data_IF_967373916274
#
_entry.id   IF_967373916274
#
_cell.length_a   1.000
_cell.length_b   1.000
_cell.length_c   1.000
_cell.angle_alpha   90.00
_cell.angle_beta   90.00
_cell.angle_gamma   90.00
#
_symmetry.space_group_name_H-M   'P 1'
#
loop_
_entity.id
_entity.type
_entity.pdbx_description
1 polymer ?
#
# COMPACT_ATOMS: atom_id res chain seq x y z
N UNK A 1 25.72 -32.57 -6.60
CA UNK A 1 24.75 -32.51 -5.62
C UNK A 1 25.51 -31.87 -4.64
N UNK A 2 25.56 -30.71 -4.90
CA UNK A 2 26.17 -29.35 -3.84
C UNK A 2 25.70 -27.90 -3.41
N UNK A 3 24.69 -27.87 -4.61
CA UNK A 3 23.85 -26.66 -4.86
C UNK A 3 22.62 -26.37 -4.37
N UNK A 4 21.88 -27.28 -3.67
CA UNK A 4 20.89 -27.47 -2.83
C UNK A 4 21.02 -26.95 -1.38
N UNK A 5 22.13 -27.81 -0.79
CA UNK A 5 22.53 -27.52 1.01
C UNK A 5 22.50 -25.69 1.16
N UNK A 6 23.38 -25.03 0.34
CA UNK A 6 23.83 -23.42 0.41
C UNK A 6 22.53 -22.79 0.47
N UNK A 7 21.30 -22.78 -0.19
CA UNK A 7 20.20 -21.92 0.10
C UNK A 7 19.30 -22.77 1.15
N UNK A 8 18.76 -23.37 1.32
CA UNK A 8 18.49 -23.47 3.04
C UNK A 8 19.18 -23.33 3.98
N UNK A 9 20.73 -23.20 4.14
CA UNK A 9 20.93 -22.52 5.50
C UNK A 9 21.12 -20.71 5.34
N UNK A 10 20.88 -20.07 4.19
CA UNK A 10 20.99 -18.84 3.59
C UNK A 10 19.30 -18.55 4.24
N UNK A 11 18.33 -19.03 3.72
CA UNK A 11 17.02 -19.24 3.67
C UNK A 11 16.78 -18.96 5.26
N UNK A 12 17.03 -19.96 6.25
CA UNK A 12 17.19 -19.79 7.98
C UNK A 12 17.39 -18.93 8.15
N UNK A 13 18.78 -18.20 7.86
CA UNK A 13 19.56 -17.21 8.80
C UNK A 13 18.78 -16.01 8.23
N UNK A 14 18.14 -15.62 7.50
CA UNK A 14 17.47 -14.81 6.51
C UNK A 14 16.23 -14.13 7.44
N UNK A 15 15.42 -15.34 7.56
CA UNK A 15 14.19 -15.45 8.58
C UNK A 15 14.37 -15.03 10.15
N UNK A 16 15.40 -15.62 10.86
CA UNK A 16 15.62 -15.52 12.22
C UNK A 16 16.29 -14.01 11.91
N UNK A 17 17.17 -13.59 11.35
CA UNK A 17 17.19 -11.50 11.24
C UNK A 17 16.33 -10.95 11.17
N UNK A 18 14.71 -11.48 10.17
CA UNK A 18 14.36 -10.80 9.89
C UNK A 18 13.05 -10.42 10.90
N UNK A 19 12.56 -11.76 11.80
CA UNK A 19 11.97 -12.37 13.02
C UNK A 19 12.84 -11.11 14.11
N UNK A 20 13.75 -11.30 14.20
CA UNK A 20 14.32 -10.46 15.38
C UNK A 20 14.33 -8.81 14.87
N UNK A 21 14.28 -8.50 13.29
CA UNK A 21 14.00 -6.93 13.24
C UNK A 21 12.80 -6.29 13.39
N UNK A 22 12.11 -7.75 13.00
CA UNK A 22 10.47 -7.11 13.28
C UNK A 22 9.88 -6.49 14.85
N UNK A 23 10.10 -7.49 15.34
CA UNK A 23 10.00 -7.78 16.82
C UNK A 23 10.81 -6.56 17.96
N UNK A 24 12.14 -6.12 17.35
CA UNK A 24 12.80 -5.42 18.00
C UNK A 24 12.12 -3.69 17.26
N UNK A 25 11.72 -3.95 15.85
CA UNK A 25 11.26 -2.97 15.41
C UNK A 25 9.66 -2.80 16.31
N UNK A 26 9.15 -3.32 16.78
CA UNK A 26 8.26 -3.05 17.17
C UNK A 26 7.90 -2.66 18.34
N UNK A 27 9.10 -3.55 19.17
CA UNK A 27 8.91 -2.95 20.69
C UNK A 27 9.61 -1.92 20.98
N UNK A 28 10.69 -1.45 20.09
CA UNK A 28 10.82 -0.19 19.96
C UNK A 28 10.07 1.27 19.47
N UNK A 29 8.81 0.80 18.86
CA UNK A 29 7.68 1.58 18.34
C UNK A 29 6.76 1.81 19.36
N UNK A 30 6.72 0.47 19.91
CA UNK A 30 5.49 0.59 20.97
C UNK A 30 5.94 1.54 22.50
N UNK A 31 7.33 1.21 22.99
CA UNK A 31 8.15 2.03 23.96
C UNK A 31 8.68 3.82 23.27
N UNK A 32 8.37 4.44 22.17
CA UNK A 32 8.19 5.26 21.92
C UNK A 32 6.79 6.31 22.18
N UNK A 33 5.65 5.11 21.57
CA UNK A 33 4.48 5.48 21.58
C UNK A 33 4.07 5.50 23.22
N UNK A 34 4.50 4.82 24.34
CA UNK A 34 3.67 4.57 25.50
C UNK A 34 4.46 5.60 26.26
N UNK A 35 3.61 6.12 27.40
CA UNK A 35 3.56 7.78 28.23
C UNK A 35 4.70 7.41 29.33
N UNK A 36 5.81 8.76 28.49
CA UNK A 36 6.81 8.90 30.13
C UNK A 36 8.50 9.99 28.88
N UNK A 37 9.53 10.23 29.28
CA UNK A 37 10.26 10.90 28.50
C UNK A 37 11.05 9.94 28.50
N UNK A 38 11.40 9.81 27.10
CA UNK A 38 12.70 9.01 26.76
C UNK A 38 13.90 9.71 26.73
N UNK A 39 15.23 9.85 27.84
CA UNK A 39 16.33 10.32 27.09
C UNK A 39 16.54 10.16 25.64
N UNK A 40 17.47 11.67 24.97
CA UNK A 40 18.09 11.60 23.94
C UNK A 40 18.86 10.30 23.68
N UNK A 41 20.00 10.38 24.48
CA UNK A 41 21.03 9.35 23.82
C UNK A 41 20.45 7.75 24.13
N UNK A 42 19.30 7.31 24.92
CA UNK A 42 18.64 6.44 24.54
C UNK A 42 18.22 5.82 23.18
N UNK A 43 17.47 7.15 22.93
CA UNK A 43 16.64 7.58 21.78
C UNK A 43 17.74 6.96 20.40
N UNK A 44 18.64 7.98 20.88
CA UNK A 44 20.11 7.50 19.43
C UNK A 44 20.25 5.95 19.49
N UNK A 45 20.14 5.43 20.89
CA UNK A 45 20.96 3.65 21.00
C UNK A 45 20.35 3.40 19.80
N UNK A 46 19.21 3.39 20.62
CA UNK A 46 18.07 2.44 20.26
C UNK A 46 17.76 2.30 18.18
N UNK A 47 17.61 3.85 18.08
CA UNK A 47 18.11 3.79 16.83
C UNK A 47 18.57 3.39 16.20
N UNK A 48 19.77 3.47 16.40
CA UNK A 48 21.18 2.94 15.72
C UNK A 48 21.29 1.18 15.71
N UNK A 49 20.58 0.72 16.75
CA UNK A 49 20.52 -0.79 17.25
C UNK A 49 19.64 -0.82 16.13
N UNK A 50 18.47 -0.15 15.68
CA UNK A 50 17.91 -1.25 14.47
C UNK A 50 18.08 -0.59 13.58
N UNK A 51 19.24 0.36 13.06
CA UNK A 51 19.47 1.01 11.46
C UNK A 51 20.42 -0.73 10.93
N UNK A 52 22.03 -0.99 12.34
CA UNK A 52 22.58 -1.85 12.41
C UNK A 52 21.90 -3.35 12.09
N UNK A 53 20.55 -3.42 12.82
CA UNK A 53 19.46 -4.95 12.02
C UNK A 53 19.59 -4.59 11.07
N UNK A 54 18.63 -3.85 10.11
CA UNK A 54 18.79 -3.39 8.75
C UNK A 54 19.31 -3.75 7.69
N UNK A 55 20.28 -2.90 8.37
CA UNK A 55 21.63 -3.28 7.22
C UNK A 55 22.17 -4.29 7.29
N UNK A 56 22.37 -5.18 8.73
CA UNK A 56 22.94 -6.77 8.71
C UNK A 56 21.97 -7.79 7.34
N UNK A 57 20.33 -7.42 8.05
CA UNK A 57 19.47 -7.97 7.43
C UNK A 57 19.53 -7.57 5.74
N UNK A 58 20.14 -6.69 4.98
CA UNK A 58 20.13 -6.68 3.69
C UNK A 58 21.36 -7.05 3.55
N UNK A 59 22.56 -7.07 3.31
CA UNK A 59 23.61 -8.00 3.86
C UNK A 59 23.72 -9.25 3.63
N UNK A 60 22.83 -9.47 4.13
CA UNK A 60 22.44 -11.32 4.32
C UNK A 60 21.72 -11.59 2.87
N UNK A 61 20.79 -10.47 2.58
CA UNK A 61 19.58 -11.02 1.79
C UNK A 61 20.09 -10.80 -0.02
N UNK A 62 21.58 -10.27 0.41
CA UNK A 62 22.31 -9.53 -0.80
C UNK A 62 21.02 -8.42 -1.16
N UNK A 63 20.53 -7.78 -0.97
CA UNK A 63 20.10 -6.40 -1.04
C UNK A 63 20.40 -4.98 -0.92
N UNK A 64 20.64 -4.61 -2.43
CA UNK A 64 21.58 -3.50 -2.32
C UNK A 64 21.03 -2.21 -1.64
N UNK A 65 21.37 -0.89 -1.67
CA UNK A 65 20.23 -0.22 -0.90
C UNK A 65 21.19 1.82 -0.86
N UNK A 66 19.99 2.22 -1.10
CA UNK A 66 20.60 3.67 -0.78
C UNK A 66 19.87 4.46 0.25
N UNK A 67 21.16 4.68 1.28
CA UNK A 67 20.48 5.62 2.29
C UNK A 67 20.14 7.21 2.00
N UNK A 68 18.90 7.37 2.60
CA UNK A 68 18.13 8.29 2.77
C UNK A 68 17.90 9.00 4.17
N UNK A 69 19.14 10.42 4.29
CA UNK A 69 18.90 10.80 5.72
C UNK A 69 17.41 11.37 6.02
N UNK A 70 16.69 11.55 7.46
CA UNK A 70 15.53 11.90 7.28
C UNK A 70 15.75 12.34 8.73
N UNK A 71 14.08 12.91 9.31
CA UNK A 71 14.37 13.78 10.57
C UNK A 71 13.24 13.42 11.08
N UNK A 72 12.57 13.18 12.10
CA UNK A 72 11.49 12.96 13.26
C UNK A 72 11.10 13.89 14.37
N UNK A 73 10.36 14.48 15.04
CA UNK A 73 10.08 14.94 16.25
C UNK A 73 9.18 13.88 16.87
N UNK A 74 10.35 13.36 17.85
CA UNK A 74 9.37 12.18 18.76
C UNK A 74 9.50 13.33 20.36
N UNK A 75 8.72 13.14 20.51
CA UNK A 75 8.06 14.16 22.13
C UNK A 75 8.81 15.31 22.56
N UNK A 76 9.16 15.89 21.25
CA UNK A 76 9.19 17.41 21.23
C UNK A 76 11.01 17.32 20.87
N UNK A 77 11.57 16.39 21.06
CA UNK A 77 12.98 15.87 20.70
C UNK A 77 13.20 15.75 18.86
N UNK A 78 13.65 16.27 18.19
CA UNK A 78 14.26 16.01 16.85
C UNK A 78 15.09 14.70 16.92
N UNK A 79 15.17 14.26 16.16
CA UNK A 79 15.71 13.31 15.70
C UNK A 79 16.09 12.45 14.40
N UNK A 80 16.97 12.49 14.14
CA UNK A 80 17.72 12.12 12.75
C UNK A 80 17.98 11.13 12.72
N UNK A 81 17.45 10.16 11.49
CA UNK A 81 17.92 8.51 11.09
C UNK A 81 17.94 8.33 9.53
N UNK A 82 17.72 7.27 9.14
CA UNK A 82 18.21 6.52 8.03
C UNK A 82 16.82 5.71 7.19
N UNK A 83 16.43 6.45 6.30
CA UNK A 83 15.39 5.77 5.52
C UNK A 83 15.84 4.78 4.44
N UNK A 84 16.17 3.57 3.56
CA UNK A 84 16.49 2.82 2.88
C UNK A 84 15.84 2.72 1.47
N UNK A 85 16.12 3.47 0.70
CA UNK A 85 15.49 2.83 -0.94
C UNK A 85 16.75 1.50 -1.02
N UNK A 86 15.90 0.23 -1.40
CA UNK A 86 16.25 -0.91 -1.54
C UNK A 86 16.30 -0.37 -3.60
N UNK A 87 17.12 -1.39 -4.03
CA UNK A 87 17.69 -1.52 -5.20
C UNK A 87 18.15 -2.54 -5.81
N UNK A 88 18.19 -2.87 -6.77
CA UNK A 88 18.90 -3.87 -7.44
C UNK A 88 18.47 -5.48 -7.72
N UNK A 89 18.90 -6.20 -8.14
CA UNK A 89 19.07 -7.69 -8.38
C UNK A 89 18.63 -8.28 -7.32
N UNK A 90 17.83 -8.57 -6.26
CA UNK A 90 18.48 -9.47 -5.12
C UNK A 90 19.01 -11.06 -5.76
N UNK A 91 20.24 -11.25 -5.14
CA UNK A 91 20.99 -12.45 -5.53
C UNK A 91 20.20 -13.41 -4.06
N UNK A 92 19.25 -13.42 -3.58
CA UNK A 92 18.61 -13.94 -2.48
C UNK A 92 17.14 -14.64 -2.33
N UNK A 93 16.60 -14.45 -1.20
CA UNK A 93 15.56 -15.47 -0.90
C UNK A 93 14.25 -14.70 -1.65
N UNK A 94 13.03 -15.16 -1.70
CA UNK A 94 11.97 -14.79 -2.30
C UNK A 94 11.54 -13.53 -1.81
N UNK A 95 11.51 -12.80 -0.69
CA UNK A 95 11.12 -11.42 0.14
C UNK A 95 12.20 -10.57 -0.50
N UNK A 96 13.56 -10.58 -0.81
CA UNK A 96 14.48 -9.95 -1.26
C UNK A 96 14.20 -9.36 -2.43
N UNK A 97 13.88 -10.93 -3.37
CA UNK A 97 13.19 -10.36 -4.51
C UNK A 97 12.02 -9.45 -4.59
N UNK A 98 11.06 -10.27 -4.03
CA UNK A 98 10.06 -9.18 -4.01
C UNK A 98 9.99 -7.75 -3.68
N UNK A 99 10.99 -7.32 -2.78
CA UNK A 99 11.45 -6.10 -2.47
C UNK A 99 12.47 -5.11 -3.25
N UNK A 100 12.51 -5.85 -4.34
CA UNK A 100 14.08 -5.27 -5.27
C UNK A 100 13.38 -5.33 -6.78
N UNK A 101 12.58 -6.29 -6.74
CA UNK A 101 12.16 -6.30 -8.05
C UNK A 101 10.82 -5.95 -8.42
N UNK A 102 10.52 -4.44 -7.81
CA UNK A 102 9.23 -3.66 -7.87
C UNK A 102 9.68 -2.86 -8.98
N UNK A 103 8.31 -2.59 -10.05
CA UNK A 103 8.51 -1.48 -10.74
C UNK A 103 8.21 -0.39 -10.52
N UNK A 104 7.97 0.31 -9.12
CA UNK A 104 8.39 1.47 -8.89
C UNK A 104 9.72 1.54 -7.69
N UNK A 105 10.41 2.34 -7.10
CA UNK A 105 11.46 2.52 -5.82
C UNK A 105 10.67 1.64 -4.63
N UNK A 106 11.35 0.81 -3.51
CA UNK A 106 11.03 0.98 -2.15
C UNK A 106 11.91 0.89 -1.59
N UNK A 107 11.03 2.17 -0.43
CA UNK A 107 11.88 2.65 0.49
C UNK A 107 11.30 2.30 1.64
N UNK A 108 11.69 1.74 2.28
CA UNK A 108 12.09 1.16 4.15
C UNK A 108 11.88 2.05 4.99
N UNK A 109 11.74 2.03 5.63
CA UNK A 109 11.46 3.29 6.74
C UNK A 109 11.36 2.64 8.22
N UNK A 110 12.49 3.07 9.03
CA UNK A 110 12.92 2.01 10.29
C UNK A 110 11.60 2.35 11.32
N UNK A 111 11.25 3.49 11.42
CA UNK A 111 9.90 4.25 12.50
C UNK A 111 8.69 4.38 11.38
N UNK A 112 8.56 3.46 10.24
CA UNK A 112 7.18 3.80 9.68
C UNK A 112 6.10 3.79 10.84
N UNK A 113 5.83 2.90 11.66
CA UNK A 113 5.07 2.43 12.11
C UNK A 113 5.01 3.28 13.90
N UNK A 114 5.76 4.29 13.80
CA UNK A 114 5.42 5.67 14.81
C UNK A 114 4.68 6.34 13.97
N UNK A 115 5.05 6.75 12.70
CA UNK A 115 4.53 7.77 12.21
C UNK A 115 3.01 7.48 11.35
N UNK A 116 3.11 5.86 10.77
CA UNK A 116 1.80 5.96 10.01
C UNK A 116 1.32 4.52 11.20
N UNK A 117 -0.26 4.77 11.03
CA UNK A 117 -0.91 3.62 11.77
C UNK A 117 -1.44 1.94 10.83
N UNK A 118 -0.59 2.42 9.45
CA UNK A 118 -0.72 1.69 8.21
C UNK A 118 1.03 0.85 8.02
N UNK A 119 0.59 -0.01 7.38
CA UNK A 119 1.93 -1.52 7.44
C UNK A 119 2.61 -0.95 6.05
N UNK A 120 1.68 -0.21 5.32
CA UNK A 120 2.80 -0.06 3.96
C UNK A 120 2.28 1.55 3.56
N UNK A 121 2.38 2.53 2.61
CA UNK A 121 1.77 3.53 1.56
C UNK A 121 2.22 3.51 0.45
N UNK A 122 1.20 3.61 -1.01
CA UNK A 122 2.09 3.88 -2.00
C UNK A 122 2.10 5.61 -2.22
N UNK A 123 2.95 6.36 -2.53
CA UNK A 123 3.24 8.03 -2.80
C UNK A 123 4.07 8.39 -3.44
N UNK A 124 3.54 9.30 -4.39
CA UNK A 124 4.55 9.98 -5.37
C UNK A 124 5.34 9.26 -6.39
N UNK A 125 5.11 7.83 -6.58
CA UNK A 125 5.47 6.86 -7.13
C UNK A 125 6.24 6.02 -6.77
N UNK A 126 6.34 5.88 -5.51
CA UNK A 126 7.59 5.14 -4.52
C UNK A 126 6.42 4.41 -3.10
N UNK A 127 7.03 3.65 -2.96
CA UNK A 127 6.69 2.23 -1.81
C UNK A 127 7.05 2.63 -0.75
N UNK A 128 6.41 3.19 0.26
CA UNK A 128 7.44 3.41 1.97
C UNK A 128 6.10 1.91 2.64
N UNK A 129 6.73 1.06 3.23
CA UNK A 129 6.91 0.52 4.57
C UNK A 129 7.74 0.36 5.35
N UNK A 130 7.11 -0.73 6.32
CA UNK A 130 8.30 -0.67 7.46
C UNK A 130 8.65 -2.18 7.90
N UNK A 131 9.90 -2.50 8.89
CA UNK A 131 10.11 -3.61 8.30
C UNK A 131 9.38 -5.06 9.00
N UNK A 132 8.20 -4.67 9.55
CA UNK A 132 6.95 -5.72 9.97
C UNK A 132 6.48 -6.36 8.48
N UNK A 133 6.27 -4.91 7.55
CA UNK A 133 5.49 -5.64 6.42
C UNK A 133 6.37 -7.38 5.86
N UNK A 134 7.34 -7.07 5.98
CA UNK A 134 8.33 -8.60 5.35
C UNK A 134 7.99 -9.45 6.34
N UNK A 135 8.17 -9.68 7.29
CA UNK A 135 7.23 -10.86 8.44
C UNK A 135 6.00 -11.70 7.97
N UNK A 136 5.19 -10.30 7.92
CA UNK A 136 4.37 -10.74 7.97
C UNK A 136 3.45 -10.62 6.21
N UNK A 137 4.43 -10.57 5.50
CA UNK A 137 3.91 -10.80 3.96
C UNK A 137 4.70 -12.30 4.02
N UNK A 138 5.60 -12.06 4.62
CA UNK A 138 6.43 -13.92 4.54
C UNK A 138 5.44 -15.06 5.24
N UNK A 139 4.85 -14.77 6.34
CA UNK A 139 4.08 -15.55 7.24
C UNK A 139 2.66 -15.60 6.24
N UNK A 140 2.19 -14.86 5.17
CA UNK A 140 0.76 -15.24 4.52
C UNK A 140 -0.10 -14.60 5.48
N UNK A 141 0.49 -13.51 6.18
CA UNK A 141 -1.00 -12.76 7.18
C UNK A 141 -1.36 -11.58 6.36
N UNK A 142 -0.52 -10.73 5.70
CA UNK A 142 -0.89 -9.89 4.62
C UNK A 142 -0.35 -10.09 3.63
N UNK A 143 -0.62 -8.97 2.62
CA UNK A 143 0.15 -8.94 1.26
C UNK A 143 0.31 -7.47 0.86
N UNK A 144 0.62 -6.42 2.23
CA UNK A 144 1.04 -5.25 1.75
C UNK A 144 1.97 -4.46 0.96
N UNK A 145 2.73 -5.49 0.47
CA UNK A 145 3.82 -4.95 -0.46
C UNK A 145 3.65 -5.34 -1.93
N UNK A 146 2.43 -6.22 -2.06
CA UNK A 146 1.72 -6.16 -3.73
C UNK A 146 0.66 -5.55 -3.33
N UNK A 147 0.00 -5.29 -2.46
CA UNK A 147 -0.96 -4.30 -2.16
C UNK A 147 -0.64 -3.11 -2.96
N UNK A 148 1.24 -2.07 -2.46
CA UNK A 148 1.28 -1.20 -2.84
C UNK A 148 1.61 -1.02 -4.31
N UNK A 149 2.05 -2.27 -4.72
CA UNK A 149 2.54 -2.08 -5.71
C UNK A 149 1.50 -2.52 -7.01
N UNK A 150 -0.01 -2.70 -6.70
CA UNK A 150 -0.75 -3.06 -7.40
C UNK A 150 -1.35 -1.40 -7.56
N UNK A 151 -1.30 -0.35 -6.79
CA UNK A 151 -1.56 0.50 -6.56
C UNK A 151 -0.51 1.44 -7.46
N UNK A 152 0.70 0.97 -7.69
CA UNK A 152 1.67 1.70 -9.07
C UNK A 152 1.33 1.08 -10.09
N UNK A 153 0.76 0.09 -10.38
CA UNK A 153 0.51 -0.64 -11.54
C UNK A 153 -0.85 0.32 -12.47
N UNK A 154 -1.97 0.44 -11.49
CA UNK A 154 -3.34 0.95 -11.54
C UNK A 154 -2.62 2.50 -11.65
N UNK A 155 -2.07 3.30 -11.04
CA UNK A 155 -0.96 4.60 -11.37
C UNK A 155 -0.47 4.42 -13.17
N UNK A 156 0.25 3.62 -13.15
CA UNK A 156 0.99 3.31 -14.80
C UNK A 156 0.18 3.48 -15.79
N UNK A 157 -1.02 2.29 -15.28
CA UNK A 157 -2.33 2.56 -16.44
C UNK A 157 -2.49 3.56 -16.48
N UNK A 158 -3.18 4.87 -15.83
CA UNK A 158 -3.71 5.90 -15.86
C UNK A 158 -2.25 7.18 -16.51
N UNK A 159 -1.16 6.85 -16.47
CA UNK A 159 -0.10 7.64 -17.06
C UNK A 159 -0.14 7.32 -18.78
N UNK A 160 -0.55 6.10 -18.73
CA UNK A 160 -0.47 5.53 -20.07
C UNK A 160 -2.01 5.69 -20.67
N UNK A 161 -2.80 6.48 -20.29
CA UNK A 161 -3.75 6.79 -21.21
C UNK A 161 -5.04 5.85 -20.98
N UNK A 162 -4.75 4.72 -20.26
CA UNK A 162 -5.34 3.83 -20.16
C UNK A 162 -6.48 3.36 -19.11
N UNK A 163 -7.56 3.09 -19.59
CA UNK A 163 -8.69 3.15 -18.25
C UNK A 163 -8.13 2.05 -16.75
N UNK A 164 -8.62 2.61 -16.13
CA UNK A 164 -8.09 2.02 -14.40
C UNK A 164 -9.35 2.64 -13.51
N UNK A 165 -9.47 1.99 -12.38
CA UNK A 165 -9.76 2.76 -11.43
C UNK A 165 -8.90 3.72 -10.53
N UNK A 166 -7.76 3.45 -10.54
CA UNK A 166 -6.61 4.55 -10.42
C UNK A 166 -7.13 6.56 -10.77
N UNK A 167 -8.24 6.23 -11.49
CA UNK A 167 -8.27 7.96 -12.06
C UNK A 167 -9.07 8.34 -10.91
N UNK A 168 -9.82 7.44 -10.31
CA UNK A 168 -11.07 8.50 -9.23
C UNK A 168 -10.62 8.53 -7.69
N UNK A 169 -10.57 9.77 -7.42
CA UNK A 169 -10.61 9.83 -5.44
C UNK A 169 -11.53 10.22 -5.34
N UNK A 170 -12.01 9.67 -4.00
CA UNK A 170 -13.45 10.57 -2.83
C UNK A 170 -12.43 10.61 -1.86
N UNK A 171 -12.75 12.25 -1.58
CA UNK A 171 -12.26 12.56 -0.75
C UNK A 171 -13.14 13.96 -0.07
N UNK A 172 -12.44 14.53 1.16
CA UNK A 172 -13.30 15.83 2.25
C UNK A 172 -12.45 16.83 1.76
N UNK A 173 -12.96 17.69 2.33
CA UNK A 173 -12.11 18.99 2.28
C UNK A 173 -10.57 18.65 3.24
N UNK A 174 -10.32 18.19 4.40
CA UNK A 174 -9.34 17.48 4.85
C UNK A 174 -7.79 16.94 4.03
N UNK A 175 -9.02 16.16 2.95
CA UNK A 175 -8.16 15.82 1.66
C UNK A 175 -7.00 14.57 2.39
N UNK A 176 -6.01 14.14 1.35
CA UNK A 176 -4.98 13.49 1.18
C UNK A 176 -3.72 13.73 2.77
N UNK A 177 -4.06 14.19 3.82
CA UNK A 177 -3.51 14.68 4.54
C UNK A 177 -4.10 13.61 5.43
N UNK A 178 -4.76 12.92 5.99
CA UNK A 178 -5.20 12.12 6.77
C UNK A 178 -4.70 10.70 5.93
N UNK A 179 -4.53 9.97 5.93
CA UNK A 179 -4.38 8.76 5.51
C UNK A 179 -5.24 7.53 6.00
N UNK A 180 -6.36 8.49 6.43
CA UNK A 180 -7.44 7.66 7.37
C UNK A 180 -8.92 7.51 5.72
N UNK A 181 -8.95 5.76 5.50
CA UNK A 181 -9.72 5.90 4.37
C UNK A 181 -11.26 6.19 5.14
N UNK A 182 -11.53 7.63 6.22
CA UNK A 182 -12.90 8.03 6.03
C UNK A 182 -12.91 9.00 5.65
N UNK A 183 -11.65 10.10 5.37
CA UNK A 183 -11.95 11.15 4.68
C UNK A 183 -11.14 11.19 3.43
N UNK A 184 -10.41 9.98 2.93
CA UNK A 184 -10.10 9.98 1.62
C UNK A 184 -9.37 8.50 1.17
N UNK A 185 -10.29 8.00 -0.15
CA UNK A 185 -9.25 6.63 -0.46
C UNK A 185 -9.40 6.45 -1.98
N UNK A 186 -8.81 5.94 -3.15
CA UNK A 186 -8.67 5.48 -4.04
C UNK A 186 -9.74 4.18 -4.90
N UNK A 187 -10.12 4.67 -5.88
CA UNK A 187 -11.26 3.42 -6.18
C UNK A 187 -10.69 2.00 -6.25
N UNK A 188 -9.24 2.50 -6.76
CA UNK A 188 -8.21 1.04 -7.19
C UNK A 188 -8.15 0.32 -5.80
N UNK A 189 -8.55 1.12 -4.02
CA UNK A 189 -8.51 0.52 -3.01
C UNK A 189 -9.70 -1.17 -3.52
N UNK A 190 -10.33 -0.69 -3.98
CA UNK A 190 -11.07 -2.31 -4.29
C UNK A 190 -10.67 -3.23 -5.20
N UNK A 191 -9.34 -3.10 -6.75
CA UNK A 191 -8.86 -3.90 -6.98
C UNK A 191 -7.50 -4.34 -6.14
N UNK A 192 -6.86 -3.76 -4.96
CA UNK A 192 -5.74 -4.01 -4.20
C UNK A 192 -6.26 -5.07 -3.01
N UNK A 193 -7.75 -4.52 -2.72
CA UNK A 193 -7.61 -5.49 -1.55
C UNK A 193 -8.73 -6.71 -2.16
N UNK A 194 -9.10 -7.15 -3.54
CA UNK A 194 -9.43 -7.96 -4.01
C UNK A 194 -8.57 -8.88 -4.35
N UNK A 195 -7.39 -8.31 -4.51
CA UNK A 195 -6.29 -8.70 -5.25
C UNK A 195 -5.48 -9.50 -3.50
N UNK A 196 -5.47 -9.02 -2.36
CA UNK A 196 -5.04 -9.61 -1.11
C UNK A 196 -6.09 -10.40 -0.54
N UNK A 197 -7.32 -10.33 -1.02
CA UNK A 197 -8.25 -11.12 -0.59
C UNK A 197 -7.71 -12.70 -1.50
N UNK A 198 -7.60 -12.64 -2.39
CA UNK A 198 -7.25 -14.13 -3.61
C UNK A 198 -6.68 -14.23 -2.90
N UNK A 199 -5.00 -13.87 -2.59
CA UNK A 199 -3.79 -14.26 -1.89
C UNK A 199 -3.60 -14.81 -0.33
N UNK A 200 -4.98 -14.39 0.50
CA UNK A 200 -5.12 -15.03 1.47
C UNK A 200 -6.28 -16.12 1.36
N UNK A 201 -6.89 -16.65 0.52
CA UNK A 201 -7.85 -17.20 0.88
C UNK A 201 -7.94 -18.42 -0.64
N UNK A 202 -7.20 -17.96 -1.86
CA UNK A 202 -7.14 -19.40 -2.29
C UNK A 202 -6.61 -20.44 -2.12
N UNK A 203 -6.85 -21.57 -1.74
CA UNK A 203 -6.67 -22.89 -1.30
C UNK A 203 -5.31 -23.37 -1.70
N UNK A 204 -5.13 -23.64 -2.96
CA UNK A 204 -3.46 -23.61 -3.66
C UNK A 204 -2.47 -22.62 -2.83
N UNK A 205 -2.57 -21.83 -3.01
CA UNK A 205 -1.76 -20.79 -2.50
C UNK A 205 -1.27 -20.59 -1.09
N UNK A 206 -2.62 -21.12 -0.37
CA UNK A 206 -2.64 -21.06 0.68
C UNK A 206 -1.87 -22.35 1.34
N UNK A 207 -1.96 -23.33 0.74
CA UNK A 207 -1.61 -24.80 1.11
C UNK A 207 -0.07 -25.01 1.01
N UNK A 208 0.32 -24.19 -0.51
CA UNK A 208 1.02 -24.24 -0.50
C UNK A 208 2.36 -23.12 0.74
N UNK A 209 2.01 -22.24 0.79
CA UNK A 209 2.66 -21.30 1.86
C UNK A 209 2.93 -21.61 3.11
N UNK A 210 1.96 -22.32 3.74
CA UNK A 210 1.82 -23.20 5.16
C UNK A 210 2.56 -24.39 4.93
N UNK A 211 2.76 -25.36 3.51
CA UNK A 211 3.71 -26.02 3.69
C UNK A 211 5.55 -25.87 3.43
N UNK A 212 5.46 -24.44 2.79
CA UNK A 212 7.02 -23.61 2.91
C UNK A 212 7.14 -23.60 4.16
N UNK A 213 6.25 -22.50 5.35
CA UNK A 213 6.61 -22.43 5.76
C UNK A 213 7.16 -24.07 7.37
N UNK A 214 6.17 -24.84 7.35
CA UNK A 214 6.19 -26.15 7.64
C UNK A 214 7.78 -26.97 7.88
N UNK A 215 8.40 -26.67 6.26
CA UNK A 215 8.96 -27.04 5.78
C UNK A 215 10.50 -26.41 6.45
N UNK A 216 10.54 -24.97 6.93
CA UNK A 216 11.15 -23.87 7.43
C UNK A 216 11.22 -24.37 8.86
N UNK A 217 10.87 -25.23 9.44
CA UNK A 217 11.14 -25.49 10.94
C UNK A 217 9.84 -24.98 11.75
N UNK A 218 8.80 -24.30 10.62
CA UNK A 218 7.82 -23.74 11.94
C UNK A 218 7.15 -24.56 12.65
N UNK A 219 6.69 -25.01 13.92
CA UNK A 219 6.16 -25.53 14.82
C UNK A 219 4.41 -25.41 14.10
N UNK A 220 3.71 -26.18 14.98
CA UNK A 220 2.20 -26.45 14.32
C UNK A 220 1.54 -25.43 15.18
N UNK A 221 1.85 -25.01 16.58
CA UNK A 221 1.58 -23.97 17.60
C UNK A 221 1.75 -22.32 16.45
N UNK A 222 2.67 -22.67 16.23
CA UNK A 222 3.13 -21.12 15.87
C UNK A 222 2.12 -21.00 14.24
N UNK A 223 2.18 -21.92 13.37
CA UNK A 223 1.09 -22.22 12.49
C UNK A 223 -0.48 -21.87 12.45
N UNK A 224 -1.08 -22.56 13.70
CA UNK A 224 -2.40 -21.81 14.21
C UNK A 224 -2.49 -20.78 14.74
N UNK A 225 -1.62 -19.77 15.22
CA UNK A 225 -1.67 -18.60 15.39
C UNK A 225 -1.35 -17.53 14.05
N UNK A 226 -0.78 -18.31 13.01
CA UNK A 226 -0.84 -17.63 11.62
C UNK A 226 -2.10 -17.56 11.47
N UNK A 227 -2.46 -19.14 10.52
CA UNK A 227 -3.70 -18.84 10.61
C UNK A 227 -4.75 -18.20 11.02
N UNK A 228 -5.41 -18.04 12.48
CA UNK A 228 -5.83 -17.75 12.89
C UNK A 228 -5.62 -15.80 12.55
N UNK A 229 -4.62 -15.54 12.56
CA UNK A 229 -4.19 -13.57 12.44
C UNK A 229 -4.82 -13.54 10.77
N UNK A 230 -4.45 -14.35 9.98
CA UNK A 230 -5.07 -13.96 8.35
C UNK A 230 -6.23 -14.28 8.21
N UNK A 231 -7.33 -15.43 8.96
CA UNK A 231 -8.33 -14.74 9.51
C UNK A 231 -9.14 -13.72 10.08
N UNK A 232 -8.49 -12.85 10.74
CA UNK A 232 -8.62 -11.23 11.04
C UNK A 232 -9.05 -10.56 9.78
N UNK A 233 -7.32 -10.85 9.58
CA UNK A 233 -7.14 -9.64 8.31
C UNK A 233 -8.30 -10.23 7.38
N UNK A 234 -8.22 -11.21 6.77
CA UNK A 234 -9.24 -11.61 5.64
C UNK A 234 -10.67 -11.16 5.95
N UNK A 235 -10.88 -10.75 7.30
CA UNK A 235 -12.28 -10.26 7.61
C UNK A 235 -12.07 -9.05 7.34
N UNK A 236 -11.19 -8.14 7.93
CA UNK A 236 -11.15 -6.75 7.70
C UNK A 236 -10.77 -6.48 5.93
N UNK A 237 -10.55 -7.42 5.55
CA UNK A 237 -10.40 -7.32 3.97
C UNK A 237 -11.52 -7.17 3.03
N UNK A 238 -12.70 -7.57 3.90
CA UNK A 238 -13.97 -8.23 2.92
C UNK A 238 -14.73 -7.13 3.90
N UNK A 239 -14.74 -6.74 4.89
CA UNK A 239 -15.40 -5.64 5.37
C UNK A 239 -15.00 -4.02 4.28
N UNK A 240 -13.58 -3.89 4.28
CA UNK A 240 -13.20 -2.98 3.52
C UNK A 240 -13.43 -2.99 1.57
N UNK A 241 -13.78 -4.10 1.27
CA UNK A 241 -14.08 -4.46 -0.09
C UNK A 241 -15.26 -3.59 -0.05
N UNK A 242 -16.46 -4.45 0.48
CA UNK A 242 -17.93 -4.27 1.03
C UNK A 242 -17.98 -2.46 1.18
N UNK A 243 -17.73 -2.10 1.80
CA UNK A 243 -17.76 -0.36 1.99
C UNK A 243 -17.46 0.12 0.55
N UNK A 244 -15.64 -0.16 0.24
CA UNK A 244 -15.44 0.75 -0.99
C UNK A 244 -16.13 0.72 -2.11
N UNK A 245 -16.57 -0.87 -2.64
CA UNK A 245 -17.67 -0.53 -3.38
C UNK A 245 -18.85 0.18 -3.29
N UNK A 246 -20.00 -0.16 -2.17
CA UNK A 246 -20.95 0.53 -2.18
C UNK A 246 -20.54 2.11 -2.12
N UNK A 247 -19.48 2.90 -1.69
CA UNK A 247 -19.46 3.96 -1.40
C UNK A 247 -18.88 4.63 -2.75
N UNK A 248 -18.00 3.95 -3.56
CA UNK A 248 -18.32 3.98 -4.54
C UNK A 248 -19.14 4.16 -6.12
N UNK A 249 -19.69 2.73 -6.19
CA UNK A 249 -21.19 2.86 -6.69
C UNK A 249 -22.09 4.04 -6.22
N UNK A 250 -22.54 3.93 -5.25
CA UNK A 250 -22.92 5.71 -4.44
C UNK A 250 -22.52 6.48 -5.22
N UNK A 251 -21.36 7.02 -5.25
CA UNK A 251 -20.91 8.32 -5.61
C UNK A 251 -20.86 8.36 -6.61
N UNK A 252 -20.34 7.25 -7.85
CA UNK A 252 -20.38 7.46 -9.34
C UNK A 252 -21.75 7.26 -9.96
N UNK A 253 -22.96 6.91 -9.40
CA UNK A 253 -24.30 6.94 -9.58
C UNK A 253 -24.86 8.68 -9.52
N UNK A 254 -24.66 8.84 -8.35
CA UNK A 254 -24.45 10.50 -7.90
C UNK A 254 -24.14 11.52 -9.16
N UNK A 255 -22.93 11.40 -8.87
CA UNK A 255 -22.07 12.35 -10.11
C UNK A 255 -22.66 12.24 -11.53
N UNK A 256 -23.12 11.12 -11.79
CA UNK A 256 -23.69 10.51 -13.06
C UNK A 256 -24.49 10.89 -13.15
N UNK A 257 -25.86 11.26 -12.66
CA UNK A 257 -26.79 11.90 -12.52
C UNK A 257 -26.68 13.44 -12.55
N UNK A 258 -25.81 13.65 -11.74
CA UNK A 258 -25.51 15.42 -11.75
C UNK A 258 -25.27 15.71 -13.44
N UNK A 259 -24.26 15.20 -13.86
CA UNK A 259 -23.44 15.48 -15.16
C UNK A 259 -24.47 15.45 -16.04
N UNK A 260 -25.28 14.81 -16.09
CA UNK A 260 -26.99 14.17 -17.02
C UNK A 260 -27.82 15.64 -16.85
N UNK A 261 -27.72 15.80 -15.66
CA UNK A 261 -28.52 17.40 -15.27
C UNK A 261 -27.76 18.75 -15.63
N UNK A 262 -26.37 18.68 -16.11
CA UNK A 262 -25.74 19.75 -16.62
C UNK A 262 -24.80 20.18 -15.12
N UNK A 263 -24.64 19.42 -14.51
CA UNK A 263 -23.63 19.98 -13.34
C UNK A 263 -22.09 20.23 -13.99
N UNK A 264 -21.62 21.16 -14.04
CA UNK A 264 -20.24 21.55 -14.37
C UNK A 264 -19.55 21.19 -12.91
N UNK A 265 -17.77 20.98 -13.73
CA UNK A 265 -16.55 20.57 -12.48
C UNK A 265 -16.42 21.83 -11.41
N UNK A 266 -16.61 21.47 -9.97
CA UNK A 266 -15.90 22.34 -9.08
C UNK A 266 -14.76 23.01 -9.53
N UNK A 267 -14.28 22.32 -10.24
CA UNK A 267 -12.72 22.75 -10.44
C UNK A 267 -11.54 21.90 -11.63
N UNK A 268 -11.45 22.62 -12.76
CA UNK A 268 -10.73 21.84 -13.56
C UNK A 268 -8.97 22.25 -13.82
N UNK A 269 -7.97 21.20 -13.79
CA UNK A 269 -6.76 21.84 -13.65
C UNK A 269 -5.77 20.82 -14.10
N UNK A 270 -4.42 21.62 -15.01
CA UNK A 270 -3.63 20.72 -15.98
C UNK A 270 -2.55 20.83 -14.21
N UNK A 271 -1.83 20.03 -13.59
CA UNK A 271 -0.42 19.88 -13.30
C UNK A 271 0.70 20.04 -13.99
N UNK A 272 1.51 20.61 -14.56
CA UNK A 272 2.88 20.92 -15.48
C UNK A 272 4.01 19.67 -15.07
N UNK A 273 4.14 19.83 -13.36
CA UNK A 273 4.94 19.03 -12.76
C UNK A 273 4.53 17.26 -12.71
N UNK A 274 4.08 17.35 -13.14
CA UNK A 274 2.91 15.75 -12.69
C UNK A 274 2.51 15.22 -13.96
N UNK A 275 2.07 15.98 -14.88
CA UNK A 275 0.99 15.70 -15.76
C UNK A 275 -0.18 15.36 -15.59
N UNK A 276 -0.41 15.53 -14.32
CA UNK A 276 -2.10 15.37 -14.11
C UNK A 276 -3.06 16.73 -14.81
N UNK A 277 -3.88 16.02 -15.30
CA UNK A 277 -5.28 16.59 -15.72
C UNK A 277 -6.73 15.92 -15.00
N UNK A 278 -6.87 17.12 -13.77
CA UNK A 278 -7.56 16.47 -12.87
C UNK A 278 -8.95 17.69 -13.46
N UNK A 279 -10.53 16.45 -12.95
CA UNK A 279 -11.47 17.41 -12.80
C UNK A 279 -12.35 16.84 -12.13
N UNK A 280 -12.60 17.79 -11.11
CA UNK A 280 -13.34 17.60 -9.94
C UNK A 280 -14.86 17.88 -9.29
N UNK A 281 -15.80 17.01 -8.74
CA UNK A 281 -16.86 17.84 -8.63
C UNK A 281 -17.16 17.52 -7.26
N UNK A 282 -18.00 18.43 -7.05
CA UNK A 282 -18.94 18.02 -5.30
C UNK A 282 -19.90 16.84 -5.29
N UNK A 283 -19.56 16.35 -4.02
CA UNK A 283 -20.70 14.90 -4.13
C UNK A 283 -21.49 15.12 -3.16
N UNK A 284 -21.68 16.05 -2.39
CA UNK A 284 -22.67 16.69 -1.48
C UNK A 284 -22.74 15.59 -0.27
N UNK A 285 -21.66 15.02 0.10
CA UNK A 285 -21.88 13.84 1.05
C UNK A 285 -20.71 14.23 2.08
N UNK A 286 -20.95 14.18 3.25
CA UNK A 286 -20.09 14.67 4.44
C UNK A 286 -18.79 13.80 4.18
N UNK A 287 -18.72 12.52 4.08
CA UNK A 287 -17.63 11.93 4.19
C UNK A 287 -16.31 12.04 3.18
N UNK A 288 -17.39 12.27 1.89
CA UNK A 288 -16.50 12.45 0.72
C UNK A 288 -16.70 13.60 -0.32
N UNK A 289 -16.55 14.79 0.56
CA UNK A 289 -17.19 16.37 -0.11
C UNK A 289 -17.22 15.86 -1.61
N UNK A 290 -15.80 15.47 -2.14
CA UNK A 290 -15.16 15.86 -3.80
C UNK A 290 -14.92 14.34 -4.13
N UNK A 291 -15.39 14.53 -5.11
CA UNK A 291 -14.92 13.01 -6.38
C UNK A 291 -14.35 13.89 -7.31
N UNK A 292 -12.46 12.99 -7.69
CA UNK A 292 -11.62 13.77 -8.45
C UNK A 292 -11.82 12.52 -9.63
N UNK A 293 -11.85 13.33 -10.97
CA UNK A 293 -10.70 12.02 -12.09
C UNK A 293 -9.91 12.72 -12.59
N UNK A 294 -8.79 12.02 -12.28
CA UNK A 294 -7.43 11.92 -13.07
C UNK A 294 -7.75 11.68 -14.80
N UNK A 295 -7.66 12.49 -16.17
CA UNK A 295 -7.73 12.41 -17.55
C UNK A 295 -6.72 12.53 -18.06
N UNK A 296 -6.13 12.48 -17.21
CA UNK A 296 -4.14 12.60 -18.20
C UNK A 296 -4.34 11.06 -19.34
N UNK A 297 -3.09 11.22 -20.80
CA UNK A 297 -3.55 10.89 -21.29
C UNK A 297 -4.99 9.89 -21.86
N UNK A 298 -6.16 10.69 -21.66
CA UNK A 298 -7.32 10.61 -22.30
C UNK A 298 -7.52 12.02 -22.94
N UNK A 299 -7.16 13.35 -22.27
CA UNK A 299 -7.05 14.74 -23.20
C UNK A 299 -5.72 15.19 -22.90
N UNK A 300 -5.52 16.30 -23.33
CA UNK A 300 -4.45 17.02 -23.37
C UNK A 300 -5.09 18.27 -22.85
N UNK A 301 -4.10 19.03 -22.18
CA UNK A 301 -4.34 20.37 -21.61
C UNK A 301 -5.68 21.14 -22.24
N UNK A 302 -5.37 21.56 -23.32
CA UNK A 302 -6.72 22.30 -24.32
C UNK A 302 -7.79 22.27 -24.42
N UNK A 303 -7.74 20.78 -24.22
CA UNK A 303 -9.35 20.47 -23.91
C UNK A 303 -10.01 20.48 -22.61
N UNK A 304 -9.56 21.13 -21.72
CA UNK A 304 -9.97 21.67 -20.77
C UNK A 304 -11.27 22.58 -20.64
N UNK A 305 -11.04 23.60 -21.57
CA UNK A 305 -11.65 24.30 -22.11
C UNK A 305 -12.82 24.21 -23.32
N UNK A 306 -13.19 22.62 -23.66
CA UNK A 306 -14.01 21.89 -23.77
C UNK A 306 -14.98 20.45 -23.43
N UNK A 307 -15.80 21.69 -22.39
CA UNK A 307 -16.82 21.14 -21.38
C UNK A 307 -17.54 19.69 -21.97
N UNK A 308 -18.01 19.85 -23.32
CA UNK A 308 -18.57 18.63 -24.20
C UNK A 308 -17.65 17.51 -24.30
N UNK A 309 -16.44 17.82 -24.80
CA UNK A 309 -15.31 16.80 -24.74
C UNK A 309 -14.69 16.13 -23.06
N UNK A 310 -14.95 16.93 -22.33
CA UNK A 310 -14.52 16.65 -21.18
C UNK A 310 -15.90 15.62 -20.37
N UNK A 311 -17.25 16.38 -20.49
CA UNK A 311 -18.00 15.26 -19.92
C UNK A 311 -18.29 14.18 -20.55
N UNK A 312 -17.79 13.84 -22.08
CA UNK A 312 -17.88 12.42 -22.52
C UNK A 312 -17.09 11.33 -21.91
N UNK A 313 -15.62 12.19 -21.49
CA UNK A 313 -14.79 11.51 -20.98
C UNK A 313 -15.26 10.81 -19.69
N UNK A 314 -15.69 11.66 -18.76
CA UNK A 314 -15.76 11.49 -17.57
C UNK A 314 -17.07 10.66 -17.34
N UNK A 315 -18.26 10.31 -18.52
CA UNK A 315 -18.90 10.01 -18.02
C UNK A 315 -18.93 8.25 -18.89
N UNK A 316 -17.76 8.48 -19.73
CA UNK A 316 -17.56 6.81 -20.45
C UNK A 316 -16.59 6.17 -19.08
N UNK A 317 -15.83 6.86 -17.85
CA UNK A 317 -15.29 6.93 -17.35
C UNK A 317 -15.95 6.10 -15.89
N UNK A 318 -16.73 6.98 -15.89
CA UNK A 318 -18.07 6.07 -14.69
C UNK A 318 -18.74 5.14 -15.13
N UNK A 319 -18.70 4.88 -16.54
CA UNK A 319 -19.34 3.53 -17.13
C UNK A 319 -19.09 2.16 -16.80
N UNK A 320 -17.79 2.44 -17.33
CA UNK A 320 -16.50 1.69 -16.96
C UNK A 320 -16.04 1.08 -15.94
N UNK A 321 -16.28 2.18 -15.31
CA UNK A 321 -15.73 2.09 -13.47
C UNK A 321 -17.05 1.15 -12.67
N UNK A 322 -18.39 1.89 -12.73
CA UNK A 322 -19.31 0.88 -12.58
C UNK A 322 -19.83 -0.40 -13.21
N UNK A 323 -18.67 -0.40 -14.60
CA UNK A 323 -19.28 -1.91 -15.11
C UNK A 323 -18.20 -2.95 -14.25
N UNK A 324 -17.35 -2.06 -13.85
CA UNK A 324 -16.04 -2.39 -13.58
C UNK A 324 -16.00 -3.02 -11.92
N UNK A 325 -16.68 -2.32 -11.26
CA UNK A 325 -17.10 -2.71 -9.89
C UNK A 325 -17.82 -3.69 -9.37
N UNK A 326 -18.57 -3.70 -10.55
CA UNK A 326 -20.08 -5.11 -10.40
C UNK A 326 -19.39 -5.97 -10.75
N UNK A 327 -18.21 -6.24 -11.66
CA UNK A 327 -17.52 -7.23 -12.12
C UNK A 327 -16.54 -7.73 -11.25
N UNK A 328 -16.07 -6.91 -10.03
CA UNK A 328 -15.54 -7.74 -8.84
C UNK A 328 -16.22 -8.91 -7.71
N UNK A 329 -17.51 -8.61 -8.22
CA UNK A 329 -18.46 -9.64 -7.78
C UNK A 329 -18.26 -10.05 -6.44
N UNK A 330 -18.36 -8.46 -5.37
CA UNK A 330 -17.60 -8.29 -4.17
C UNK A 330 -18.96 -9.14 -3.31
N UNK A 331 -20.38 -9.08 -3.65
CA UNK A 331 -21.56 -9.82 -2.88
C UNK A 331 -21.02 -11.24 -2.80
N UNK A 332 -20.14 -11.91 -3.67
CA UNK A 332 -20.37 -13.05 -3.05
C UNK A 332 -19.27 -13.83 -2.69
N UNK A 333 -18.30 -13.00 -1.93
CA UNK A 333 -17.42 -12.99 -1.16
C UNK A 333 -17.81 -13.34 0.37
N UNK A 334 -18.17 -14.69 0.66
CA UNK A 334 -18.50 -15.42 1.70
C UNK A 334 -16.74 -15.08 2.92
N UNK A 335 -17.79 -14.98 3.97
CA UNK A 335 -16.88 -15.18 5.43
C UNK A 335 -16.36 -16.76 5.57
#
# INVERSE_FOLDING_TARGET
>A
MASQNCGRFLCASSYSALDRLSEETEVFVKTLKSEGPIARKDLIQELRKIESLNESYFKVAGITFKMLPTSLKVKGQSVTYTRYQLRGSAQGDAIAKSLTETSVPVILDPLYLYNYKYFGHYMNDTIFVGPHVFRLNLMGVTSTLQHEQLHSVEHEKVRLGKMSLGRIELMNSEGRRSVNYGNYFRVDEIETHLNDYHLLTEPGIVAQRDLDLITQGLTSTALDSIKKHREVVVKDKVQNLKRFSAESQEMLAKIKTRIMHGAIPYSSKYDPSTGSIRVIFTTEYKSYEFMSFDLRGLIVPADLNDWVKVREIILNTINWSEERISAANINNINL
#
